data_IF_811200566620
#
_entry.id   IF_811200566620
#
_cell.length_a   1.000
_cell.length_b   1.000
_cell.length_c   1.000
_cell.angle_alpha   90.00
_cell.angle_beta   90.00
_cell.angle_gamma   90.00
#
_symmetry.space_group_name_H-M   'P 1'
#
loop_
_entity.id
_entity.type
_entity.pdbx_description
1 polymer ?
#
# COMPACT_ATOMS: atom_id res chain seq x y z
N UNK A 1 -84.37 21.05 6.86
CA UNK A 1 -84.29 19.31 6.64
C UNK A 1 -83.17 18.50 6.86
N UNK A 2 -82.55 17.97 8.09
CA UNK A 2 -82.19 16.81 8.10
C UNK A 2 -80.68 16.23 7.80
N UNK A 3 -79.82 16.40 9.14
CA UNK A 3 -79.25 15.42 9.99
C UNK A 3 -78.06 14.76 9.41
N UNK A 4 -77.13 14.25 9.82
CA UNK A 4 -76.64 15.32 11.20
C UNK A 4 -75.05 14.67 11.24
N UNK A 5 -74.06 15.36 12.51
CA UNK A 5 -73.15 15.32 13.35
C UNK A 5 -71.99 14.43 12.57
N UNK A 6 -70.79 14.54 13.65
CA UNK A 6 -69.76 15.39 14.61
C UNK A 6 -68.80 14.96 14.38
N UNK A 7 -68.08 15.11 15.91
CA UNK A 7 -66.25 15.55 15.39
C UNK A 7 -65.47 15.46 16.02
N UNK A 8 -64.04 15.81 15.68
CA UNK A 8 -63.07 15.96 16.57
C UNK A 8 -62.44 15.18 17.75
N UNK A 9 -60.83 14.84 17.57
CA UNK A 9 -59.83 15.36 18.60
C UNK A 9 -59.91 14.71 20.19
N UNK A 10 -58.98 14.29 20.33
CA UNK A 10 -57.60 14.22 21.66
C UNK A 10 -56.69 13.40 21.50
N UNK A 11 -55.24 13.53 22.00
CA UNK A 11 -54.10 12.67 22.51
C UNK A 11 -53.94 13.06 23.78
N UNK A 12 -53.26 12.16 24.85
CA UNK A 12 -52.34 11.27 24.59
C UNK A 12 -52.14 10.06 25.15
N UNK A 13 -50.75 9.51 25.11
CA UNK A 13 -49.72 9.02 26.04
C UNK A 13 -50.67 8.28 27.67
N UNK A 14 -49.36 7.30 27.61
CA UNK A 14 -49.83 5.91 29.09
C UNK A 14 -50.67 4.77 28.85
N UNK A 15 -50.07 3.58 28.67
CA UNK A 15 -50.31 2.39 29.00
C UNK A 15 -49.05 1.44 28.78
N UNK A 16 -47.80 1.49 29.44
CA UNK A 16 -47.72 0.40 30.66
C UNK A 16 -47.31 -1.61 29.76
N UNK A 17 -46.63 -1.52 29.35
CA UNK A 17 -45.74 -2.63 30.28
C UNK A 17 -46.64 -4.02 30.46
N UNK A 18 -46.28 -4.75 29.27
CA UNK A 18 -46.54 -6.50 29.53
C UNK A 18 -46.43 -6.82 27.76
N UNK A 19 -44.79 -7.15 27.35
CA UNK A 19 -44.34 -8.09 26.98
C UNK A 19 -43.12 -8.87 27.37
N UNK A 20 -42.48 -8.92 28.35
CA UNK A 20 -41.01 -9.67 28.35
C UNK A 20 -41.78 -10.58 28.80
N UNK A 21 -41.46 -11.83 28.23
CA UNK A 21 -40.80 -13.44 29.21
C UNK A 21 -41.95 -14.09 28.52
N UNK A 22 -41.15 -14.70 27.45
CA UNK A 22 -40.41 -15.57 27.16
C UNK A 22 -38.97 -16.09 26.92
N UNK A 23 -38.10 -16.28 28.30
CA UNK A 23 -36.79 -16.58 27.90
C UNK A 23 -36.99 -18.20 27.17
N UNK A 24 -35.29 -18.66 26.93
CA UNK A 24 -34.31 -18.49 27.65
C UNK A 24 -32.71 -18.73 26.59
N UNK A 25 -31.78 -17.90 26.29
CA UNK A 25 -30.49 -18.50 26.89
C UNK A 25 -29.37 -18.86 25.41
N UNK A 26 -27.96 -18.39 25.24
CA UNK A 26 -27.27 -19.34 24.90
C UNK A 26 -26.22 -19.23 23.53
N UNK A 27 -25.21 -18.28 23.50
CA UNK A 27 -23.85 -18.25 23.06
C UNK A 27 -23.44 -18.67 21.90
N UNK A 28 -23.11 -17.24 20.97
CA UNK A 28 -21.34 -17.62 21.02
C UNK A 28 -21.62 -17.83 19.33
N UNK A 29 -21.32 -17.09 18.14
CA UNK A 29 -20.61 -17.13 17.02
C UNK A 29 -19.59 -16.29 16.42
N UNK A 30 -18.53 -16.38 16.54
CA UNK A 30 -17.10 -16.70 15.48
C UNK A 30 -17.36 -15.55 14.66
N UNK A 31 -16.76 -14.21 14.34
CA UNK A 31 -16.45 -13.52 13.75
C UNK A 31 -15.69 -13.81 12.87
N UNK A 32 -15.99 -14.77 11.63
CA UNK A 32 -15.12 -14.96 10.83
C UNK A 32 -14.23 -13.81 9.80
N UNK A 33 -13.33 -13.83 9.42
CA UNK A 33 -12.02 -12.72 8.36
C UNK A 33 -13.27 -13.08 7.06
N UNK A 34 -13.65 -11.47 6.61
CA UNK A 34 -14.28 -11.47 5.49
C UNK A 34 -13.16 -12.38 4.04
N UNK A 35 -13.25 -13.17 3.71
CA UNK A 35 -12.64 -13.69 2.62
C UNK A 35 -13.46 -12.82 1.23
N UNK A 36 -13.20 -11.69 1.09
CA UNK A 36 -13.73 -10.83 -0.21
C UNK A 36 -12.58 -11.14 -1.45
N UNK A 37 -14.00 -12.05 -1.94
CA UNK A 37 -13.18 -12.26 -3.29
C UNK A 37 -12.82 -10.65 -3.76
N UNK A 38 -11.79 -10.65 -4.53
CA UNK A 38 -11.44 -9.59 -5.20
C UNK A 38 -11.01 -9.84 -6.74
N UNK A 39 -11.60 -10.07 -7.71
CA UNK A 39 -11.85 -9.72 -9.16
C UNK A 39 -10.77 -8.61 -9.10
N UNK A 40 -9.34 -8.47 -9.82
CA UNK A 40 -8.64 -7.55 -9.91
C UNK A 40 -9.29 -6.82 -11.24
N UNK A 41 -9.70 -5.83 -11.16
CA UNK A 41 -10.15 -5.51 -12.91
C UNK A 41 -9.11 -4.86 -13.93
N UNK A 42 -8.77 -5.95 -14.06
CA UNK A 42 -8.02 -5.63 -15.38
C UNK A 42 -8.87 -5.05 -16.29
N UNK A 43 -8.32 -3.34 -16.43
CA UNK A 43 -9.43 -3.12 -17.79
C UNK A 43 -8.09 -2.98 -18.80
N UNK A 44 -8.73 -4.39 -19.40
CA UNK A 44 -9.18 -4.60 -20.88
C UNK A 44 -8.48 -4.00 -21.72
N UNK A 45 -7.20 -4.55 -22.52
CA UNK A 45 -6.43 -4.56 -23.17
C UNK A 45 -6.89 -5.67 -24.42
N UNK A 46 -8.27 -6.56 -23.98
CA UNK A 46 -8.84 -7.37 -24.73
C UNK A 46 -9.98 -7.75 -24.40
N UNK A 47 -11.27 -7.49 -25.47
CA UNK A 47 -12.44 -7.77 -25.00
C UNK A 47 -13.31 -9.41 -24.77
N UNK A 48 -14.14 -9.61 -24.39
CA UNK A 48 -15.03 -10.50 -24.68
C UNK A 48 -15.26 -11.48 -23.45
N UNK A 49 -17.16 -11.42 -22.91
CA UNK A 49 -17.76 -12.46 -22.20
C UNK A 49 -17.85 -13.78 -21.96
N UNK A 50 -17.98 -14.21 -20.77
CA UNK A 50 -18.93 -14.99 -20.51
C UNK A 50 -18.80 -16.23 -19.28
N UNK A 51 -19.85 -15.80 -18.45
CA UNK A 51 -20.35 -17.24 -16.88
C UNK A 51 -20.20 -18.45 -16.55
N UNK A 52 -19.91 -18.46 -15.63
CA UNK A 52 -20.29 -19.91 -14.83
C UNK A 52 -19.20 -20.28 -14.23
N UNK A 53 -18.95 -21.46 -13.20
CA UNK A 53 -20.25 -21.97 -11.86
C UNK A 53 -19.77 -22.16 -10.71
N UNK A 54 -20.58 -22.28 -9.34
CA UNK A 54 -19.97 -22.24 -8.14
C UNK A 54 -20.05 -24.31 -7.83
N UNK A 55 -18.83 -24.63 -6.98
CA UNK A 55 -19.48 -25.72 -5.98
C UNK A 55 -18.35 -25.75 -5.02
N UNK A 56 -18.29 -25.63 -3.56
CA UNK A 56 -18.29 -26.60 -2.20
C UNK A 56 -16.87 -26.78 -1.60
N UNK A 57 -16.80 -26.39 -0.68
CA UNK A 57 -16.05 -26.98 0.62
C UNK A 57 -15.39 -27.93 0.98
N UNK A 58 -14.05 -28.23 0.91
CA UNK A 58 -13.85 -29.43 2.44
C UNK A 58 -13.24 -29.00 3.44
N UNK A 59 -13.32 -28.27 4.68
CA UNK A 59 -12.43 -28.69 6.10
C UNK A 59 -11.65 -28.02 5.94
N UNK A 60 -10.72 -27.19 7.19
CA UNK A 60 -9.92 -26.90 8.13
C UNK A 60 -9.91 -28.18 9.19
N UNK A 61 -8.83 -27.88 10.05
CA UNK A 61 -8.37 -27.35 10.70
C UNK A 61 -6.32 -26.96 10.79
N UNK A 62 -5.17 -26.47 11.08
CA UNK A 62 -5.07 -26.20 12.18
C UNK A 62 -4.11 -24.71 12.58
N UNK A 63 -4.48 -24.70 14.18
CA UNK A 63 -3.96 -23.47 14.43
C UNK A 63 -2.52 -23.26 15.04
N UNK A 64 -1.63 -22.13 14.84
CA UNK A 64 -0.03 -21.91 15.16
C UNK A 64 0.28 -20.72 16.23
N UNK A 65 -0.10 -20.83 17.49
CA UNK A 65 0.47 -19.51 17.77
C UNK A 65 1.76 -18.96 17.40
N UNK A 66 1.45 -17.78 17.40
CA UNK A 66 2.48 -16.42 16.95
C UNK A 66 2.77 -16.04 17.93
N UNK A 67 3.66 -16.30 18.71
CA UNK A 67 4.69 -15.86 19.80
C UNK A 67 5.66 -14.29 19.34
N UNK A 68 5.50 -13.91 19.94
CA UNK A 68 6.83 -12.67 20.98
C UNK A 68 7.30 -11.79 19.36
N UNK A 69 6.73 -10.60 18.96
CA UNK A 69 7.50 -9.94 18.03
C UNK A 69 8.25 -9.13 19.91
N UNK A 70 9.36 -9.26 20.09
CA UNK A 70 10.31 -8.25 20.93
C UNK A 70 10.66 -7.09 19.49
N UNK A 71 10.55 -5.80 20.67
CA UNK A 71 10.92 -4.36 20.24
C UNK A 71 12.25 -4.29 20.28
N UNK A 72 12.94 -5.26 19.27
CA UNK A 72 14.51 -4.63 19.18
C UNK A 72 14.10 -3.64 18.04
N UNK A 73 15.36 -1.95 18.61
CA UNK A 73 15.31 -0.66 17.74
C UNK A 73 15.44 -1.28 16.37
N UNK A 74 15.03 -0.41 15.46
CA UNK A 74 14.82 -0.57 13.95
C UNK A 74 16.60 -0.21 13.81
N UNK A 75 17.18 -1.44 13.71
CA UNK A 75 18.25 -1.02 12.85
C UNK A 75 18.54 -0.27 11.58
N UNK A 76 18.46 0.65 11.12
CA UNK A 76 18.31 0.93 9.22
C UNK A 76 19.35 0.08 9.01
N UNK A 77 18.34 -0.82 8.05
CA UNK A 77 19.02 -2.03 6.86
C UNK A 77 19.90 -1.72 5.92
N UNK A 78 21.20 -1.64 6.38
CA UNK A 78 22.43 -1.44 5.85
C UNK A 78 22.38 -2.38 4.22
N UNK A 79 22.08 -1.18 3.46
CA UNK A 79 21.73 -2.16 1.78
C UNK A 79 23.31 -2.91 1.34
N UNK A 80 22.92 -4.27 1.25
CA UNK A 80 23.38 -5.33 0.43
C UNK A 80 24.44 -3.97 -0.78
N UNK A 81 25.81 -4.85 -0.82
CA UNK A 81 26.43 -4.37 -2.06
C UNK A 81 25.35 -4.90 -3.79
N UNK A 82 25.83 -3.73 -4.95
CA UNK A 82 24.75 -4.56 -5.80
C UNK A 82 25.32 -5.97 -6.07
N UNK A 83 23.96 -6.50 -6.62
CA UNK A 83 23.89 -7.77 -6.96
C UNK A 83 24.26 -8.78 -5.86
N UNK A 84 23.78 -8.53 -4.93
CA UNK A 84 23.61 -9.22 -3.78
C UNK A 84 22.32 -8.79 -3.07
N UNK A 85 22.27 -9.50 -1.66
CA UNK A 85 20.42 -9.50 -1.31
C UNK A 85 20.51 -9.89 0.01
N UNK A 86 19.87 -9.49 1.30
CA UNK A 86 19.56 -10.01 2.53
C UNK A 86 18.26 -9.79 3.05
N UNK A 87 17.41 -10.73 3.39
CA UNK A 87 15.99 -10.62 3.83
C UNK A 87 16.02 -10.41 5.19
N UNK A 88 15.15 -10.16 5.89
CA UNK A 88 15.03 -9.72 7.51
C UNK A 88 15.39 -10.60 8.22
N UNK A 89 15.59 -11.89 8.06
CA UNK A 89 16.09 -13.15 9.03
C UNK A 89 17.72 -13.26 8.80
N UNK A 90 18.22 -12.68 7.86
CA UNK A 90 19.83 -12.89 7.40
C UNK A 90 20.60 -12.13 8.04
N UNK A 91 21.61 -12.30 8.05
CA UNK A 91 22.63 -11.79 8.74
C UNK A 91 23.81 -11.34 8.13
N UNK A 92 24.23 -11.71 7.05
CA UNK A 92 25.22 -11.24 5.96
C UNK A 92 24.56 -11.54 4.43
N UNK A 93 24.82 -10.85 3.31
CA UNK A 93 24.14 -10.30 2.56
C UNK A 93 24.82 -11.58 1.48
N UNK A 94 24.08 -12.24 0.42
CA UNK A 94 24.01 -13.33 -0.70
C UNK A 94 24.03 -12.86 -1.32
N UNK A 95 24.94 -13.39 -2.71
CA UNK A 95 24.71 -12.88 -3.99
C UNK A 95 23.14 -13.14 -4.99
N UNK A 96 22.39 -12.83 -5.61
CA UNK A 96 20.99 -13.19 -6.13
C UNK A 96 21.18 -14.25 -6.91
N UNK A 97 19.82 -15.03 -6.15
CA UNK A 97 19.91 -16.31 -6.75
C UNK A 97 19.71 -16.45 -8.27
N UNK A 98 20.36 -17.75 -8.79
CA UNK A 98 20.19 -18.04 -10.05
C UNK A 98 18.71 -18.82 -10.66
N UNK A 99 19.09 -19.75 -12.12
CA UNK A 99 18.33 -21.03 -12.08
C UNK A 99 17.92 -22.03 -11.29
N UNK A 100 19.75 -22.42 -11.27
CA UNK A 100 20.22 -23.58 -10.35
C UNK A 100 19.80 -23.63 -9.23
N UNK A 101 19.97 -22.42 -7.61
CA UNK A 101 19.13 -22.17 -6.94
C UNK A 101 17.84 -22.19 -6.50
N UNK A 102 17.27 -21.65 -7.51
CA UNK A 102 15.95 -21.49 -7.86
C UNK A 102 15.54 -22.81 -7.63
N UNK A 103 15.67 -23.44 -8.72
CA UNK A 103 15.09 -24.91 -9.13
C UNK A 103 15.36 -26.06 -7.93
N UNK A 104 16.07 -25.71 -7.63
CA UNK A 104 16.27 -27.05 -6.50
C UNK A 104 16.28 -26.59 -5.15
N UNK A 105 16.57 -25.31 -4.43
CA UNK A 105 16.52 -24.90 -3.19
C UNK A 105 14.97 -24.47 -2.93
N UNK A 106 14.01 -23.97 -3.66
CA UNK A 106 12.70 -23.08 -3.35
C UNK A 106 11.95 -23.94 -3.21
N UNK A 107 11.02 -23.92 -2.37
CA UNK A 107 9.85 -24.80 -2.41
C UNK A 107 8.69 -23.94 -1.85
N UNK A 108 7.73 -24.33 -3.04
CA UNK A 108 6.52 -23.28 -3.37
C UNK A 108 5.33 -23.71 -2.46
N UNK A 109 4.87 -22.65 -1.55
CA UNK A 109 3.65 -23.61 -0.84
C UNK A 109 2.46 -22.33 -1.08
N UNK A 110 1.64 -22.06 -0.08
CA UNK A 110 0.47 -21.47 -0.87
C UNK A 110 0.23 -20.39 -1.69
N UNK A 111 -0.56 -19.74 -2.42
CA UNK A 111 -1.00 -19.03 -3.62
C UNK A 111 -1.08 -18.21 -2.55
N UNK A 112 -0.54 -16.42 -2.14
CA UNK A 112 -1.02 -15.85 -1.67
C UNK A 112 -1.48 -14.62 -2.02
N UNK A 113 -1.20 -14.46 -3.32
CA UNK A 113 -2.49 -13.07 -4.17
C UNK A 113 -1.57 -13.34 -5.73
N UNK A 114 -2.61 -12.39 -6.25
CA UNK A 114 -2.45 -12.26 -8.19
C UNK A 114 -2.75 -10.89 -8.50
N UNK A 115 -1.67 -10.61 -9.87
CA UNK A 115 -2.18 -9.09 -10.38
C UNK A 115 -2.55 -9.61 -11.93
N UNK A 116 -2.43 -8.42 -12.41
CA UNK A 116 -2.01 -8.41 -13.96
C UNK A 116 -1.18 -9.30 -14.59
N UNK A 117 0.02 -9.30 -14.06
CA UNK A 117 1.02 -9.49 -14.62
C UNK A 117 1.37 -11.27 -14.08
N UNK A 118 1.68 -11.18 -12.53
CA UNK A 118 2.01 -11.91 -11.25
C UNK A 118 1.30 -13.01 -11.19
N UNK A 119 1.27 -14.32 -10.44
CA UNK A 119 0.81 -14.82 -9.52
C UNK A 119 1.91 -14.70 -8.45
N UNK A 120 1.35 -14.92 -6.99
CA UNK A 120 2.85 -15.02 -5.93
C UNK A 120 2.16 -16.18 -5.52
N UNK A 121 2.93 -16.87 -4.60
CA UNK A 121 3.10 -17.57 -3.78
C UNK A 121 3.80 -17.52 -2.48
N UNK A 122 3.61 -18.39 -1.20
CA UNK A 122 4.78 -18.05 -0.64
C UNK A 122 5.38 -18.88 -0.77
N UNK A 123 6.65 -19.22 -0.49
CA UNK A 123 8.13 -20.23 -0.62
C UNK A 123 8.88 -20.02 0.24
N UNK A 124 9.72 -21.09 0.52
CA UNK A 124 10.63 -21.36 1.40
C UNK A 124 12.35 -21.54 0.60
N UNK A 125 13.27 -20.90 0.95
CA UNK A 125 14.72 -20.95 0.30
C UNK A 125 15.42 -21.51 1.70
N UNK A 126 16.41 -22.00 2.19
CA UNK A 126 17.04 -22.18 3.36
C UNK A 126 16.20 -22.05 4.26
N UNK A 127 14.90 -22.58 4.80
CA UNK A 127 14.46 -21.64 6.09
C UNK A 127 13.86 -20.47 6.05
N UNK A 128 14.56 -19.81 5.18
CA UNK A 128 14.00 -18.48 4.72
C UNK A 128 12.58 -18.26 4.14
N UNK A 129 11.81 -17.21 4.22
CA UNK A 129 10.67 -17.10 3.60
C UNK A 129 10.70 -16.00 3.04
N UNK A 130 10.19 -16.60 1.61
CA UNK A 130 10.47 -15.23 0.14
C UNK A 130 8.91 -15.61 -0.29
N UNK A 131 8.90 -14.63 -1.18
CA UNK A 131 7.56 -14.49 -2.60
C UNK A 131 8.55 -15.28 -3.78
N UNK A 132 7.37 -16.23 -3.95
CA UNK A 132 7.75 -16.27 -5.71
C UNK A 132 6.79 -16.30 -6.47
N UNK A 133 6.80 -15.31 -7.37
CA UNK A 133 6.62 -14.80 -8.63
C UNK A 133 6.57 -15.58 -9.76
N UNK A 134 5.46 -16.12 -10.23
CA UNK A 134 5.58 -16.51 -12.04
C UNK A 134 4.59 -16.03 -12.37
N UNK A 135 5.06 -15.54 -13.66
CA UNK A 135 4.12 -14.79 -15.01
C UNK A 135 2.96 -16.05 -14.81
N UNK A 136 1.86 -14.99 -15.24
CA UNK A 136 0.50 -15.27 -14.83
C UNK A 136 0.06 -15.75 -16.57
N UNK A 137 0.08 -15.09 -17.26
CA UNK A 137 0.02 -15.23 -18.68
C UNK A 137 1.09 -14.79 -19.85
N UNK A 138 1.49 -15.58 -20.50
CA UNK A 138 2.47 -15.61 -21.80
C UNK A 138 2.80 -14.20 -22.55
N UNK A 139 1.13 -13.59 -22.56
CA UNK A 139 1.00 -12.47 -23.36
C UNK A 139 1.93 -11.27 -22.41
N UNK A 140 1.84 -11.13 -21.23
CA UNK A 140 2.82 -10.06 -20.12
C UNK A 140 4.39 -10.66 -19.99
N UNK A 141 4.67 -11.58 -20.70
CA UNK A 141 6.09 -12.39 -20.53
C UNK A 141 7.22 -10.87 -21.10
N UNK A 142 7.15 -9.88 -21.62
CA UNK A 142 7.69 -8.39 -22.19
C UNK A 142 7.68 -7.55 -20.73
N UNK A 143 6.53 -7.59 -20.26
CA UNK A 143 6.03 -6.43 -18.82
C UNK A 143 6.99 -7.18 -17.83
N UNK A 144 6.74 -8.88 -17.80
CA UNK A 144 7.55 -9.07 -16.52
C UNK A 144 8.79 -9.06 -16.30
N UNK A 145 9.65 -9.77 -18.09
CA UNK A 145 10.99 -9.21 -17.84
C UNK A 145 11.62 -7.84 -17.52
N UNK A 146 10.83 -6.91 -18.24
CA UNK A 146 10.80 -5.58 -17.54
C UNK A 146 10.96 -4.95 -15.92
N UNK A 147 9.65 -5.39 -15.86
CA UNK A 147 9.42 -5.33 -14.24
C UNK A 147 10.87 -5.98 -13.52
N UNK A 148 11.16 -7.08 -13.76
CA UNK A 148 12.85 -7.65 -13.23
C UNK A 148 13.86 -6.92 -13.44
N UNK A 149 13.93 -6.59 -14.23
CA UNK A 149 15.25 -5.36 -14.82
C UNK A 149 15.35 -4.28 -14.10
N UNK A 150 13.83 -3.70 -13.55
CA UNK A 150 13.63 -2.18 -13.11
C UNK A 150 13.72 -2.50 -11.37
N UNK A 151 13.35 -3.63 -11.08
CA UNK A 151 13.76 -3.99 -9.22
C UNK A 151 15.01 -4.02 -9.55
N UNK A 152 15.82 -5.24 -10.22
CA UNK A 152 17.26 -4.91 -9.84
C UNK A 152 18.12 -4.06 -9.91
N UNK A 153 17.58 -2.92 -10.46
CA UNK A 153 18.35 -1.66 -10.95
C UNK A 153 17.49 -0.78 -10.09
N UNK A 154 16.53 -0.69 -9.09
CA UNK A 154 15.91 -0.15 -8.24
C UNK A 154 16.03 -0.10 -6.91
N UNK A 155 16.51 -1.56 -6.40
CA UNK A 155 17.40 -1.58 -5.11
C UNK A 155 17.45 -0.57 -3.95
N UNK A 156 16.56 0.04 -3.39
CA UNK A 156 16.35 0.58 -2.46
C UNK A 156 15.85 -0.11 -0.91
N UNK A 157 16.44 0.73 0.36
CA UNK A 157 15.34 0.78 1.61
C UNK A 157 13.76 0.86 1.43
N UNK A 158 13.41 1.41 0.47
CA UNK A 158 12.21 1.52 0.05
C UNK A 158 11.58 0.84 -1.01
N UNK A 159 12.38 0.53 -1.88
CA UNK A 159 11.74 -1.15 -2.76
C UNK A 159 11.98 -2.62 -1.89
N UNK A 160 10.93 -3.17 -3.05
CA UNK A 160 10.89 -4.61 -2.32
C UNK A 160 12.11 -5.45 -2.53
N UNK A 161 12.49 -5.96 -1.93
CA UNK A 161 13.94 -6.55 -1.74
C UNK A 161 14.16 -7.84 -3.12
N UNK A 162 14.62 -7.97 -3.91
CA UNK A 162 14.82 -8.51 -4.64
C UNK A 162 15.76 -9.32 -4.39
N UNK A 163 15.50 -10.71 -4.91
CA UNK A 163 16.53 -11.94 -3.91
C UNK A 163 17.01 -13.66 -5.19
N UNK A 164 16.16 -12.92 -6.31
CA UNK A 164 16.93 -14.13 -7.89
C UNK A 164 15.63 -14.01 -9.06
N UNK A 165 16.08 -14.25 -10.20
CA UNK A 165 15.07 -14.58 -10.69
C UNK A 165 15.65 -15.81 -11.72
N UNK A 166 14.43 -16.50 -12.61
CA UNK A 166 14.91 -17.40 -13.39
C UNK A 166 13.97 -17.58 -14.39
N UNK A 167 13.89 -17.43 -15.88
CA UNK A 167 13.31 -17.37 -16.53
C UNK A 167 11.70 -16.37 -16.37
N UNK A 168 10.88 -17.08 -15.80
CA UNK A 168 9.32 -16.72 -15.72
C UNK A 168 9.21 -16.48 -14.31
N UNK A 169 10.33 -16.65 -13.60
CA UNK A 169 10.03 -16.86 -12.09
C UNK A 169 10.92 -15.91 -12.08
N UNK A 170 10.10 -14.62 -10.55
CA UNK A 170 11.11 -14.01 -9.78
C UNK A 170 10.94 -14.64 -8.37
N UNK A 171 11.91 -14.12 -7.26
CA UNK A 171 11.64 -14.20 -6.01
C UNK A 171 12.32 -12.86 -5.22
N UNK A 172 11.32 -12.66 -4.60
CA UNK A 172 11.38 -11.45 -3.48
C UNK A 172 11.30 -12.19 -1.90
N UNK A 173 11.55 -10.94 -1.03
CA UNK A 173 11.77 -10.73 0.43
C UNK A 173 10.08 -11.05 0.31
N UNK A 174 9.52 -11.77 1.59
CA UNK A 174 8.09 -12.28 1.53
C UNK A 174 7.98 -11.21 2.82
N UNK A 175 6.55 -10.44 3.10
CA UNK A 175 6.44 -9.35 3.75
C UNK A 175 4.87 -9.92 4.12
N UNK A 176 4.71 -10.58 5.53
CA UNK A 176 3.83 -11.23 6.04
C UNK A 176 1.96 -10.56 6.43
N UNK A 177 2.47 -9.28 6.28
CA UNK A 177 1.50 -8.34 6.27
C UNK A 177 0.81 -7.97 5.50
N UNK A 178 0.88 -8.32 3.73
CA UNK A 178 0.83 -8.50 2.60
C UNK A 178 0.82 -6.52 2.15
N UNK A 179 0.12 -6.61 1.29
CA UNK A 179 -0.91 -5.41 0.65
C UNK A 179 -0.64 -4.27 1.11
N UNK A 180 -0.53 -3.24 0.79
CA UNK A 180 -0.71 -1.82 1.69
C UNK A 180 -2.47 -1.61 2.22
N UNK A 181 -3.18 -2.15 1.04
CA UNK A 181 -4.50 -1.57 0.70
C UNK A 181 -5.36 -1.90 1.98
N UNK A 182 -4.83 -3.27 2.69
CA UNK A 182 -5.10 -3.90 3.97
C UNK A 182 -4.95 -3.17 4.98
N UNK A 183 -4.50 -2.15 5.33
CA UNK A 183 -4.12 -1.76 6.30
C UNK A 183 -4.55 -0.94 7.62
N UNK A 184 -5.87 -0.92 6.96
CA UNK A 184 -7.40 -0.78 7.84
C UNK A 184 -7.41 -2.17 8.26
N UNK A 185 -7.24 -2.46 8.20
CA UNK A 185 -7.88 -4.30 8.27
C UNK A 185 -6.78 -4.74 9.23
N UNK A 186 -5.51 -4.51 9.51
CA UNK A 186 -4.41 -5.29 9.41
C UNK A 186 -4.55 -4.32 10.95
N UNK A 187 -4.69 -3.09 11.07
CA UNK A 187 -4.70 -2.23 12.67
C UNK A 187 -5.71 -1.92 13.27
N UNK A 188 -6.83 -2.65 12.43
CA UNK A 188 -8.19 -2.94 13.31
C UNK A 188 -8.17 -4.82 14.07
N UNK A 189 -7.20 -5.40 13.21
CA UNK A 189 -7.53 -6.73 13.90
C UNK A 189 -6.89 -6.85 15.36
N UNK A 190 -7.32 -7.87 16.43
CA UNK A 190 -6.41 -8.14 17.73
C UNK A 190 -5.56 -8.18 17.56
N UNK A 191 -4.38 -8.77 16.55
CA UNK A 191 -3.10 -8.86 16.71
C UNK A 191 -2.58 -8.07 16.71
N UNK A 192 -2.82 -6.60 15.64
CA UNK A 192 -2.17 -5.87 15.34
C UNK A 192 -2.51 -4.22 16.47
N UNK A 193 -4.39 -4.65 16.86
CA UNK A 193 -4.76 -3.26 16.96
C UNK A 193 -3.87 -1.91 18.05
N UNK A 194 -2.95 -3.16 19.00
CA UNK A 194 -2.31 -2.09 19.90
C UNK A 194 -1.00 -1.34 19.17
N UNK A 195 -0.67 -1.27 17.57
CA UNK A 195 0.03 -0.65 16.96
C UNK A 195 -0.93 0.53 16.29
N UNK A 196 -1.67 0.66 16.32
CA UNK A 196 -3.19 1.21 15.81
C UNK A 196 -3.20 3.10 16.29
N UNK A 197 -1.77 3.30 16.11
CA UNK A 197 -1.92 4.70 17.08
C UNK A 197 -1.29 5.64 15.47
N UNK A 198 -1.52 7.19 16.15
CA UNK A 198 -0.82 7.76 14.84
C UNK A 198 0.50 8.25 14.98
N UNK A 199 1.84 7.34 15.88
CA UNK A 199 3.46 7.42 15.23
C UNK A 199 3.33 6.36 14.25
N UNK A 200 2.66 5.05 14.44
CA UNK A 200 2.65 4.12 13.57
C UNK A 200 2.09 4.49 12.12
N UNK A 201 1.17 5.33 12.19
CA UNK A 201 0.06 5.39 10.84
C UNK A 201 0.95 7.10 10.44
N UNK A 202 1.83 7.59 10.77
CA UNK A 202 2.31 8.63 10.73
C UNK A 202 3.93 7.92 9.65
N UNK A 203 4.36 7.13 10.15
CA UNK A 203 5.60 6.55 10.05
C UNK A 203 5.48 5.30 8.21
N UNK A 204 4.22 5.34 8.19
CA UNK A 204 3.74 4.46 6.96
C UNK A 204 3.71 5.50 6.15
N UNK A 205 2.93 6.81 6.52
CA UNK A 205 2.79 8.07 5.60
C UNK A 205 4.53 8.34 5.24
N UNK A 206 5.02 8.32 5.85
CA UNK A 206 6.51 8.85 5.94
C UNK A 206 7.27 8.05 4.66
N UNK A 207 7.11 6.93 5.04
CA UNK A 207 7.81 5.92 4.59
C UNK A 207 6.94 5.51 2.75
N UNK A 208 5.79 6.11 2.84
CA UNK A 208 5.34 6.57 0.74
C UNK A 208 5.81 7.63 0.86
N UNK A 209 5.82 8.73 1.06
CA UNK A 209 6.78 9.58 0.93
C UNK A 209 8.15 9.50 0.54
N UNK A 210 8.98 8.42 1.35
CA UNK A 210 10.44 8.42 0.88
C UNK A 210 10.24 7.52 -0.23
N UNK A 211 9.24 6.47 -0.82
CA UNK A 211 9.26 5.53 -1.48
C UNK A 211 8.96 6.58 -3.06
N UNK A 212 8.26 7.36 -3.17
CA UNK A 212 7.79 8.74 -4.24
C UNK A 212 9.49 9.37 -4.46
N UNK A 213 9.80 9.78 -3.21
CA UNK A 213 10.86 10.52 -3.56
C UNK A 213 12.22 9.73 -4.20
N UNK A 214 12.61 8.49 -3.67
CA UNK A 214 13.38 7.59 -4.35
C UNK A 214 12.81 7.44 -5.87
N UNK A 215 11.56 7.52 -6.00
CA UNK A 215 11.46 7.24 -8.01
C UNK A 215 11.40 8.50 -8.51
N UNK A 216 11.54 9.56 -7.87
CA UNK A 216 11.86 10.81 -8.11
C UNK A 216 13.40 11.58 -8.63
N UNK A 217 13.85 10.46 -7.76
CA UNK A 217 15.57 10.82 -7.61
C UNK A 217 16.21 9.50 -8.04
N UNK A 218 15.61 8.50 -8.70
CA UNK A 218 16.25 6.76 -9.06
C UNK A 218 17.08 6.65 -9.57
N UNK A 219 18.09 6.01 -9.94
CA UNK A 219 19.46 5.74 -10.34
C UNK A 219 19.40 5.13 -11.74
N UNK A 220 17.55 5.04 -12.34
CA UNK A 220 17.25 5.37 -13.84
C UNK A 220 16.98 7.16 -14.42
N UNK A 221 16.77 7.97 -13.17
CA UNK A 221 16.50 8.93 -13.69
C UNK A 221 14.94 9.02 -12.81
N UNK A 222 14.49 10.22 -13.33
CA UNK A 222 13.06 10.63 -12.44
C UNK A 222 11.79 9.48 -13.69
N UNK A 223 11.23 8.98 -12.16
CA UNK A 223 9.95 7.65 -12.26
C UNK A 223 9.02 8.05 -11.84
N UNK A 224 7.90 7.96 -12.59
CA UNK A 224 6.01 8.32 -11.86
C UNK A 224 5.47 7.26 -11.96
N UNK A 225 4.81 7.05 -10.61
CA UNK A 225 3.92 5.62 -10.09
C UNK A 225 2.50 6.06 -11.17
N UNK A 226 2.49 5.94 -12.14
CA UNK A 226 1.51 5.57 -13.20
C UNK A 226 0.46 4.62 -13.13
N UNK A 227 0.29 3.64 -12.43
CA UNK A 227 -0.62 3.11 -11.08
C UNK A 227 -1.19 2.80 -9.91
N UNK A 228 -2.39 4.36 -10.22
CA UNK A 228 -2.24 5.49 -9.20
C UNK A 228 -3.28 5.95 -9.49
N UNK A 229 -4.96 5.39 -9.66
CA UNK A 229 -5.56 6.20 -10.23
C UNK A 229 -6.58 6.57 -9.28
N UNK A 230 -6.84 5.97 -7.79
CA UNK A 230 -7.33 5.83 -6.99
C UNK A 230 -6.62 5.41 -5.75
N UNK A 231 -6.80 6.14 -4.38
CA UNK A 231 -5.88 5.20 -2.90
C UNK A 231 -5.71 4.03 -2.65
N UNK A 232 -7.20 3.11 -2.54
CA UNK A 232 -6.96 1.98 -2.95
C UNK A 232 -5.97 1.27 -3.89
N UNK A 233 -5.95 1.64 -5.09
CA UNK A 233 -5.13 1.28 -6.65
C UNK A 233 -3.61 1.45 -5.93
N UNK A 234 -3.44 2.63 -5.41
CA UNK A 234 -2.12 2.90 -5.22
C UNK A 234 -1.31 2.48 -4.07
N UNK A 235 -2.31 2.45 -2.82
CA UNK A 235 -1.54 1.34 -1.99
C UNK A 235 -1.87 0.07 -2.12
N UNK A 236 -2.02 -0.57 -3.29
CA UNK A 236 -1.77 -2.03 -3.51
C UNK A 236 -0.26 -2.00 -4.54
N UNK A 237 0.49 -0.83 -4.53
CA UNK A 237 1.72 -0.73 -5.42
C UNK A 237 2.39 -0.98 -3.83
N UNK A 238 2.24 -1.09 -2.73
CA UNK A 238 3.24 -1.17 -1.92
C UNK A 238 2.84 -2.70 -0.59
N UNK A 239 3.98 -2.65 -0.16
CA UNK A 239 3.95 -3.87 0.62
C UNK A 239 3.75 -3.68 2.05
N UNK A 240 3.57 -3.96 3.29
CA UNK A 240 3.80 -3.60 4.71
C UNK A 240 4.55 -4.58 5.49
N UNK A 241 5.38 -3.82 5.89
CA UNK A 241 6.54 -4.36 6.40
C UNK A 241 6.41 -4.85 7.81
N UNK A 242 6.94 -5.71 9.13
CA UNK A 242 6.48 -6.42 9.86
C UNK A 242 6.80 -5.27 11.15
N UNK A 243 7.62 -4.00 10.62
CA UNK A 243 7.76 -2.38 11.31
C UNK A 243 7.04 -1.64 10.83
N UNK A 244 5.42 -2.13 10.41
CA UNK A 244 4.47 -1.14 9.58
C UNK A 244 5.23 0.18 8.69
N UNK A 245 6.44 -0.05 7.69
CA UNK A 245 6.48 0.54 7.00
C UNK A 245 6.13 0.68 5.65
N UNK A 246 5.69 1.02 4.60
CA UNK A 246 5.37 0.28 3.25
C UNK A 246 6.59 0.98 2.28
N UNK A 247 7.04 -0.41 1.90
CA UNK A 247 7.60 -0.35 0.18
C UNK A 247 7.79 -0.87 -1.00
N UNK A 248 7.84 0.11 -1.96
CA UNK A 248 7.14 -0.67 -3.02
C UNK A 248 7.64 -1.36 -3.97
N UNK A 249 6.70 -2.03 -4.04
CA UNK A 249 6.96 -3.35 -4.93
C UNK A 249 6.09 -3.93 -6.00
N UNK A 250 5.55 -2.98 -6.47
CA UNK A 250 5.21 -3.06 -8.26
C UNK A 250 5.84 -1.50 -9.01
N UNK A 251 7.15 -2.36 -9.41
CA UNK A 251 7.71 -1.07 -10.45
C UNK A 251 7.79 -1.49 -12.21
N UNK A 252 6.16 -3.11 -12.51
CA UNK A 252 6.13 -2.40 -13.79
C UNK A 252 5.64 -2.06 -14.50
N UNK A 253 5.77 -0.70 -14.18
CA UNK A 253 4.97 0.75 -15.10
C UNK A 253 5.34 1.76 -13.96
N UNK A 254 6.50 2.28 -13.87
CA UNK A 254 7.43 3.51 -13.84
C UNK A 254 7.74 4.19 -14.93
N UNK A 255 7.01 5.00 -15.71
CA UNK A 255 7.48 5.46 -16.93
C UNK A 255 8.85 6.69 -16.15
N UNK A 256 9.66 6.89 -17.27
CA UNK A 256 10.36 8.31 -17.08
C UNK A 256 10.08 9.43 -17.50
N UNK A 257 10.82 10.33 -16.52
CA UNK A 257 10.12 11.60 -16.97
C UNK A 257 11.65 12.49 -16.88
N UNK A 258 12.15 12.94 -18.02
CA UNK A 258 13.58 13.64 -18.46
C UNK A 258 13.58 15.19 -19.20
N UNK A 259 13.11 16.11 -18.09
CA UNK A 259 12.72 17.68 -18.45
C UNK A 259 13.76 18.14 -19.57
N UNK A 260 14.68 17.76 -19.36
CA UNK A 260 16.26 18.30 -20.27
C UNK A 260 16.09 17.72 -21.57
N UNK A 261 16.09 16.00 -21.93
CA UNK A 261 15.11 16.17 -23.31
C UNK A 261 13.81 15.96 -23.36
N UNK A 262 13.05 16.98 -22.83
CA UNK A 262 11.79 17.08 -23.39
C UNK A 262 10.95 15.98 -23.13
N UNK A 263 11.16 14.51 -22.33
CA UNK A 263 10.40 13.84 -22.09
C UNK A 263 9.60 13.33 -21.25
N UNK A 264 8.31 13.88 -21.60
CA UNK A 264 7.07 13.68 -20.69
C UNK A 264 6.34 12.26 -21.21
N UNK A 265 5.30 12.37 -19.83
CA UNK A 265 4.80 10.57 -19.77
C UNK A 265 3.14 11.03 -19.86
N UNK A 266 2.17 10.01 -19.99
CA UNK A 266 0.90 9.54 -20.35
C UNK A 266 0.56 8.34 -19.26
N UNK A 267 0.15 8.42 -18.54
CA UNK A 267 -0.37 7.13 -17.61
C UNK A 267 -1.24 6.11 -17.85
N UNK A 268 -2.29 6.99 -18.99
CA UNK A 268 -4.27 6.49 -19.22
C UNK A 268 -3.89 6.69 -20.56
N UNK A 269 -4.86 5.70 -21.21
CA UNK A 269 -5.19 5.52 -22.52
C UNK A 269 -7.14 5.65 -22.75
N UNK A 270 -7.50 5.92 -21.02
CA UNK A 270 -8.84 6.06 -21.18
C UNK A 270 -9.24 7.44 -20.18
N UNK A 271 -10.08 8.42 -20.83
CA UNK A 271 -10.59 9.15 -20.38
C UNK A 271 -10.50 8.76 -18.49
N UNK A 272 -10.42 9.48 -17.49
CA UNK A 272 -10.99 9.76 -15.98
C UNK A 272 -11.90 10.88 -15.89
N UNK A 273 -12.27 10.81 -15.04
CA UNK A 273 -13.39 11.90 -14.14
C UNK A 273 -12.65 11.66 -12.35
N UNK A 274 -11.47 11.15 -11.71
CA UNK A 274 -11.33 10.89 -11.04
C UNK A 274 -10.78 11.99 -10.43
N UNK A 275 -11.32 12.80 -8.83
CA UNK A 275 -10.57 13.93 -8.49
C UNK A 275 -9.53 14.01 -7.73
N UNK A 276 -9.13 12.30 -7.49
CA UNK A 276 -7.82 11.75 -7.14
C UNK A 276 -6.77 12.01 -7.84
N UNK A 277 -6.68 12.32 -9.36
CA UNK A 277 -5.83 12.35 -10.18
C UNK A 277 -5.56 13.41 -10.31
N UNK A 278 -4.31 13.67 -10.47
CA UNK A 278 -3.97 15.42 -11.11
C UNK A 278 -4.96 16.30 -11.99
N UNK A 279 -5.11 17.80 -11.86
CA UNK A 279 -5.56 18.10 -13.01
C UNK A 279 -5.78 17.75 -14.56
N UNK A 280 -3.88 18.31 -14.97
CA UNK A 280 -3.29 17.69 -15.72
C UNK A 280 -3.17 16.43 -16.42
N UNK A 281 -3.93 15.16 -15.88
CA UNK A 281 -4.27 13.65 -16.01
C UNK A 281 -5.90 13.71 -16.48
N UNK A 282 -6.49 15.09 -16.14
CA UNK A 282 -7.78 14.62 -17.22
C UNK A 282 -7.82 15.28 -18.50
N UNK A 283 -8.69 14.70 -19.15
CA UNK A 283 -8.97 15.40 -20.85
C UNK A 283 -9.35 16.81 -20.49
N UNK A 284 -8.90 17.84 -21.28
CA UNK A 284 -8.91 18.95 -20.99
C UNK A 284 -9.66 20.04 -21.89
N UNK A 285 -9.74 19.08 -23.28
CA UNK A 285 -11.06 19.88 -23.84
C UNK A 285 -12.29 19.78 -24.00
N UNK A 286 -12.92 19.67 -22.28
CA UNK A 286 -14.63 19.35 -22.08
C UNK A 286 -14.84 18.40 -22.56
N UNK A 287 -16.23 18.63 -23.38
CA UNK A 287 -16.86 17.64 -23.93
C UNK A 287 -16.63 16.83 -25.22
N UNK A 288 -15.63 17.31 -25.71
CA UNK A 288 -14.79 16.56 -26.73
C UNK A 288 -15.17 14.98 -26.53
N UNK A 289 -15.00 14.13 -27.50
CA UNK A 289 -14.61 12.80 -27.47
C UNK A 289 -13.03 12.82 -27.32
N UNK A 290 -12.84 11.99 -26.08
CA UNK A 290 -11.21 11.48 -25.70
C UNK A 290 -10.85 10.76 -26.73
N UNK A 291 -9.57 11.70 -27.16
CA UNK A 291 -8.48 10.98 -27.88
C UNK A 291 -6.83 11.11 -27.48
N UNK A 292 -6.55 10.01 -26.78
CA UNK A 292 -5.14 10.15 -26.44
C UNK A 292 -3.95 10.43 -27.12
N UNK A 293 -4.44 10.99 -28.48
CA UNK A 293 -3.05 11.62 -29.09
C UNK A 293 -2.92 12.86 -28.87
N UNK A 294 -4.64 13.44 -28.22
CA UNK A 294 -4.13 14.90 -28.38
C UNK A 294 -3.99 15.02 -26.90
N UNK A 295 -4.18 14.31 -26.05
CA UNK A 295 -4.03 14.40 -24.46
C UNK A 295 -2.69 14.92 -24.08
N UNK A 296 -2.64 16.17 -24.00
CA UNK A 296 -1.07 16.61 -23.16
C UNK A 296 -0.62 15.64 -22.31
N UNK A 297 0.75 15.69 -22.23
CA UNK A 297 2.02 14.43 -21.27
C UNK A 297 1.79 15.98 -20.66
N UNK A 298 2.40 14.83 -19.21
CA UNK A 298 2.44 15.28 -17.75
C UNK A 298 3.96 15.10 -16.85
N UNK A 299 4.15 15.41 -15.94
CA UNK A 299 5.39 14.81 -15.06
C UNK A 299 5.07 14.27 -14.17
N UNK A 300 6.29 14.08 -13.37
CA UNK A 300 6.28 13.71 -12.13
C UNK A 300 5.29 14.37 -10.62
N UNK A 301 5.08 15.74 -10.80
CA UNK A 301 4.08 15.99 -10.30
C UNK A 301 3.13 15.83 -10.08
N UNK A 302 2.46 14.63 -10.84
CA UNK A 302 1.26 13.80 -10.61
C UNK A 302 1.12 12.93 -9.90
N UNK A 303 2.29 12.51 -9.11
CA UNK A 303 2.82 12.14 -7.86
C UNK A 303 2.69 12.71 -7.24
N UNK A 304 3.06 14.18 -6.58
CA UNK A 304 2.74 15.16 -6.00
C UNK A 304 1.05 15.34 -5.15
N UNK A 305 0.50 15.64 -6.43
CA UNK A 305 -1.07 15.99 -6.11
C UNK A 305 -1.41 14.53 -5.19
N UNK A 306 -1.26 13.87 -5.23
CA UNK A 306 -1.69 12.29 -4.83
C UNK A 306 -1.57 12.08 -3.33
N UNK A 307 -0.10 12.68 -2.82
CA UNK A 307 0.37 12.56 -1.84
C UNK A 307 -0.54 12.77 -0.50
N UNK A 308 -1.27 14.23 -0.84
CA UNK A 308 -2.05 14.07 0.79
C UNK A 308 -3.32 13.39 0.77
N UNK A 309 -3.75 12.95 -0.42
CA UNK A 309 -4.95 11.63 -0.16
C UNK A 309 -4.47 10.27 0.05
N UNK A 310 -3.58 10.12 0.18
CA UNK A 310 -2.44 8.91 0.60
C UNK A 310 -2.52 9.04 1.97
N UNK A 311 -1.74 10.10 2.08
CA UNK A 311 -1.16 10.06 3.65
C UNK A 311 -2.78 10.61 4.59
N UNK A 312 -3.26 11.22 4.14
CA UNK A 312 -4.92 11.57 4.97
C UNK A 312 -5.42 9.92 5.41
N UNK A 313 -5.70 8.86 4.27
CA UNK A 313 -6.06 7.73 4.33
C UNK A 313 -4.89 7.06 5.30
N UNK A 314 -3.58 6.73 4.98
CA UNK A 314 -2.78 6.84 6.32
C UNK A 314 -2.89 7.05 7.73
N UNK A 315 -3.41 8.14 7.86
CA UNK A 315 -3.54 8.62 9.24
C UNK A 315 -4.70 8.27 9.94
N UNK A 316 -5.94 8.53 8.97
CA UNK A 316 -7.03 7.53 9.39
C UNK A 316 -7.26 8.31 10.62
N UNK A 317 -8.38 7.80 11.41
CA UNK A 317 -8.89 9.16 12.88
C UNK A 317 -8.77 8.23 13.87
N UNK A 318 -7.64 8.83 14.33
CA UNK A 318 -7.06 7.54 15.68
C UNK A 318 -6.67 8.92 16.61
N UNK A 319 -6.56 8.79 17.82
CA UNK A 319 -6.14 10.19 18.64
C UNK A 319 -4.97 10.71 18.00
N UNK A 320 -4.32 12.30 18.11
CA UNK A 320 -3.41 12.85 17.38
C UNK A 320 -3.68 12.84 15.97
N UNK A 321 -4.34 12.45 15.05
CA UNK A 321 -4.66 12.33 13.41
C UNK A 321 -4.45 14.36 13.20
N UNK A 322 -5.78 14.55 13.70
CA UNK A 322 -5.95 15.83 13.29
C UNK A 322 -4.84 17.36 13.64
N UNK A 323 -3.67 16.34 14.66
CA UNK A 323 -2.65 17.40 15.05
C UNK A 323 -1.70 17.16 14.03
N UNK A 324 -1.14 16.18 13.28
CA UNK A 324 -0.77 15.86 12.43
C UNK A 324 -1.09 16.81 11.04
N UNK A 325 -2.44 16.50 11.03
CA UNK A 325 -3.07 17.47 9.53
C UNK A 325 -2.62 18.72 9.33
N UNK A 326 -3.03 19.06 11.06
CA UNK A 326 -2.73 20.54 11.23
C UNK A 326 -1.62 20.79 10.96
N UNK A 327 -0.26 20.40 11.12
CA UNK A 327 1.10 20.62 11.16
C UNK A 327 1.18 20.41 9.11
N UNK A 328 0.74 19.63 8.94
CA UNK A 328 1.33 18.82 7.48
C UNK A 328 0.29 20.11 6.00
N UNK A 329 -0.94 20.50 7.01
CA UNK A 329 -1.96 21.23 6.01
C UNK A 329 -1.42 22.52 5.08
N UNK A 330 -0.14 23.24 5.44
CA UNK A 330 0.01 24.05 4.28
C UNK A 330 0.88 23.43 3.65
N UNK A 331 1.41 22.75 3.69
CA UNK A 331 2.36 21.60 2.67
C UNK A 331 1.26 20.73 1.66
N UNK A 332 0.23 20.29 2.20
CA UNK A 332 -0.45 19.25 1.75
C UNK A 332 -1.26 20.56 0.77
N UNK A 333 -1.73 21.72 1.20
CA UNK A 333 -2.32 22.73 -0.08
C UNK A 333 -1.45 23.03 -0.88
N UNK A 334 -0.06 23.15 -0.86
CA UNK A 334 0.83 23.08 -2.16
C UNK A 334 1.12 21.79 -2.85
N UNK A 335 0.79 20.93 -2.52
CA UNK A 335 0.71 19.76 -3.48
C UNK A 335 -0.57 19.49 -4.02
N UNK A 336 -1.77 20.44 -3.79
CA UNK A 336 -2.58 20.68 -4.38
C UNK A 336 -2.73 21.65 -5.52
N UNK A 337 -1.48 22.42 -5.85
CA UNK A 337 -1.83 23.42 -6.32
C UNK A 337 -2.22 22.81 -8.07
N UNK A 338 -3.16 23.64 -8.55
CA UNK A 338 -3.30 23.26 -9.73
C UNK A 338 -2.46 23.26 -10.90
N UNK A 339 -1.46 24.79 -10.65
CA UNK A 339 0.12 24.40 -11.78
C UNK A 339 0.81 23.81 -11.01
N UNK A 340 1.28 22.58 -12.09
CA UNK A 340 2.02 21.69 -11.56
C UNK A 340 3.59 21.99 -11.15
N UNK A 341 3.94 22.98 -11.86
CA UNK A 341 5.16 23.82 -11.32
C UNK A 341 5.69 24.51 -10.42
N UNK A 342 3.85 24.86 -9.55
CA UNK A 342 3.98 25.39 -8.01
C UNK A 342 3.98 24.15 -7.08
N UNK A 343 3.89 23.32 -7.39
CA UNK A 343 4.00 22.52 -6.48
C UNK A 343 5.21 21.91 -5.75
N UNK A 344 5.49 21.51 -5.10
CA UNK A 344 6.65 21.25 -3.91
C UNK A 344 7.55 20.10 -4.41
N UNK A 345 9.08 19.84 -4.58
CA UNK A 345 9.65 18.44 -5.09
C UNK A 345 9.22 17.65 -3.04
N UNK A 346 9.42 16.09 -3.54
CA UNK A 346 9.44 15.28 -2.46
C UNK A 346 10.74 15.66 -1.59
N UNK A 347 11.83 16.22 -1.62
CA UNK A 347 13.23 16.47 -1.08
C UNK A 347 12.26 17.81 -0.13
N UNK A 348 11.28 19.10 -0.74
CA UNK A 348 10.83 19.76 0.07
C UNK A 348 9.63 19.07 1.39
N UNK A 349 8.82 18.26 1.11
CA UNK A 349 7.91 17.37 1.60
C UNK A 349 8.64 16.44 2.56
N UNK A 350 10.00 15.53 2.28
CA UNK A 350 10.27 15.10 3.20
C UNK A 350 10.84 15.75 4.35
N UNK A 351 11.50 17.34 3.95
CA UNK A 351 12.08 18.31 5.24
C UNK A 351 10.95 18.48 5.82
N UNK A 352 9.41 18.79 5.66
CA UNK A 352 8.75 19.46 6.20
C UNK A 352 8.20 17.99 7.00
N UNK A 353 7.95 16.62 6.58
CA UNK A 353 7.43 15.71 7.63
C UNK A 353 8.52 15.18 8.66
N UNK A 354 9.73 15.36 8.07
CA UNK A 354 11.06 15.41 9.46
C UNK A 354 10.85 16.05 10.47
N UNK A 355 10.55 17.37 10.39
CA UNK A 355 10.12 18.55 11.12
C UNK A 355 8.74 18.23 11.86
N UNK A 356 8.39 17.66 11.13
CA UNK A 356 6.56 17.24 12.28
C UNK A 356 6.94 16.16 12.43
N UNK A 357 7.89 14.90 12.35
CA UNK A 357 8.12 14.19 13.20
C UNK A 357 9.03 14.07 14.19
N UNK A 358 9.97 14.96 14.40
CA UNK A 358 10.71 15.53 15.84
C UNK A 358 10.34 15.82 16.52
N UNK A 359 8.82 16.85 15.78
CA UNK A 359 8.57 17.70 16.60
C UNK A 359 7.02 16.90 17.78
N UNK A 360 6.81 16.10 16.85
CA UNK A 360 5.84 15.72 17.74
C UNK A 360 5.58 13.98 18.22
N UNK A 361 6.72 13.25 17.66
CA UNK A 361 7.24 12.01 17.94
C UNK A 361 8.72 11.96 18.22
N UNK A 362 9.35 13.07 19.50
CA UNK A 362 11.16 12.96 19.68
C UNK A 362 11.35 11.68 19.96
N UNK A 363 12.44 11.32 19.22
CA UNK A 363 12.83 9.77 19.92
C UNK A 363 13.24 10.72 21.88
N UNK A 364 12.89 9.19 22.65
CA UNK A 364 13.36 9.66 23.68
C UNK A 364 14.79 9.11 23.49
N UNK A 365 15.89 9.96 24.22
CA UNK A 365 17.32 10.12 24.24
C UNK A 365 17.03 9.11 25.85
N UNK A 366 16.98 8.00 25.83
CA UNK A 366 17.41 7.21 27.26
C UNK A 366 19.31 7.47 27.33
N UNK A 367 19.30 8.49 27.35
CA UNK A 367 20.80 8.52 28.29
C UNK A 367 20.95 7.44 29.02
N UNK A 368 21.82 6.64 28.66
CA UNK A 368 22.33 5.94 29.31
C UNK A 368 23.27 6.73 30.81
N UNK A 369 22.53 6.88 31.56
CA UNK A 369 23.75 7.48 32.81
C UNK A 369 24.23 6.67 33.60
N UNK A 370 25.59 6.03 32.51
CA UNK A 370 26.46 5.25 33.39
C UNK A 370 27.20 5.92 34.41
N UNK A 371 27.21 5.35 35.63
CA UNK A 371 27.91 5.61 36.94
C UNK A 371 28.91 6.26 36.68
N UNK A 372 29.03 7.64 36.81
CA UNK A 372 30.38 8.51 37.53
C UNK A 372 30.49 8.67 38.56
N UNK A 373 30.39 8.11 40.01
CA UNK A 373 30.80 8.05 41.48
C UNK A 373 31.72 6.89 41.88
N UNK A 374 32.43 6.86 41.33
CA UNK A 374 33.85 6.19 41.64
C UNK A 374 35.33 7.57 41.83
N UNK A 375 35.57 8.09 42.31
CA UNK A 375 36.38 8.64 42.17
C UNK A 375 36.47 9.97 43.32
N UNK A 376 36.41 9.66 44.78
CA UNK A 376 37.06 10.32 45.87
C UNK A 376 36.33 9.87 46.86
#
# INVERSE_FOLDING_TARGET
MGRACKPRVVCPILLTLLLLYLLPWFWSGSLQPASGFFNYEVDELLGQERQGKVQESRSNPDVATVAGLGVDQPRQRKLCPPGSFRVSTMETCMPWLGCKEITNEVTTLDRVGSGGIKEVYKAIWRNHTVAYSKLWRPTHLKFFLQGIEMLKALQHPSVLQYVGSCNTTLLTEFYQLGSGEFIENILKSNAYSKFNNVRTRFNMALSYLEAIHFLHNSPLGTRVMCDSHNVRKTLTQFLITQDFKLVLSDVDVIPEVNHEAHLLIKCRRRRTWSKYVAPEELWPFGNETYNYLRMPSYDEKTDIWKIPYVVDYLLGNVNGSDVVRSHLFKVHQQCQNRDPSQRPTTKVLLEEYNKVKNMLFPEHITNSIVNHSRFF
#
